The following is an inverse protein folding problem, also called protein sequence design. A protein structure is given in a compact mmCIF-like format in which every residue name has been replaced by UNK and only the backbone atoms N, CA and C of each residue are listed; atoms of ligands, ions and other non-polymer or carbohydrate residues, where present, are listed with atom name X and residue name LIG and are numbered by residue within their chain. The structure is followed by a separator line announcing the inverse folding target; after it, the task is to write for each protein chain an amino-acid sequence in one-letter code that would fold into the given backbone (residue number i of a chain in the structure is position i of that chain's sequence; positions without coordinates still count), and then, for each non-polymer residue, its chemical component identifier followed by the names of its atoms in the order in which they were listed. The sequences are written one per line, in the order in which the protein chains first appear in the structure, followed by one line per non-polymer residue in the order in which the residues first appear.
data_IF_363806609334
#
_entry.id   IF_363806609334
#
_cell.length_a   1.000
_cell.length_b   1.000
_cell.length_c   1.000
_cell.angle_alpha   90.00
_cell.angle_beta   90.00
_cell.angle_gamma   90.00
#
_symmetry.space_group_name_H-M   'P 1'
#
loop_
_entity.id
_entity.type
_entity.pdbx_description
1 polymer ?
#
# COMPACT_ATOMS: atom_id res chain seq x y z
N UNK A 1 16.83 14.73 -14.04
CA UNK A 1 16.61 15.36 -12.46
C UNK A 1 17.17 14.05 -11.37
N UNK A 2 18.60 13.96 -11.01
CA UNK A 2 18.88 13.15 -10.17
C UNK A 2 18.26 12.99 -8.92
N UNK A 3 17.52 12.46 -8.18
CA UNK A 3 16.64 12.10 -6.70
C UNK A 3 17.68 11.30 -6.06
N UNK A 4 17.97 11.34 -4.75
CA UNK A 4 18.99 10.30 -3.80
C UNK A 4 17.85 9.40 -3.40
N UNK A 5 18.08 8.27 -2.87
CA UNK A 5 17.24 7.24 -2.44
C UNK A 5 16.55 7.66 -1.23
N UNK A 6 17.22 8.20 -0.47
CA UNK A 6 17.15 8.67 1.07
C UNK A 6 15.61 10.24 0.91
N UNK A 7 15.74 11.09 -0.39
CA UNK A 7 14.92 11.70 -0.55
C UNK A 7 13.60 11.41 -1.22
N UNK A 8 13.40 10.25 -2.07
CA UNK A 8 12.39 9.34 -2.91
C UNK A 8 11.45 8.81 -1.78
N UNK A 9 10.34 9.36 -1.34
CA UNK A 9 9.58 8.55 -0.68
C UNK A 9 8.69 7.12 -1.76
N UNK A 10 8.17 6.54 -0.57
CA UNK A 10 7.29 5.17 -1.75
C UNK A 10 5.99 5.75 -2.51
N UNK A 11 4.98 7.02 -2.21
CA UNK A 11 4.31 7.23 -2.29
C UNK A 11 4.36 8.17 -3.83
N UNK A 12 5.18 8.52 -3.92
CA UNK A 12 5.90 8.80 -5.12
C UNK A 12 6.33 7.98 -6.28
N UNK A 13 7.02 7.28 -6.04
CA UNK A 13 7.10 5.94 -6.33
C UNK A 13 6.13 5.16 -7.04
N UNK A 14 5.12 4.71 -5.81
CA UNK A 14 3.85 4.06 -6.52
C UNK A 14 3.29 4.84 -7.11
N UNK A 15 2.63 6.43 -6.97
CA UNK A 15 1.96 6.65 -7.81
C UNK A 15 2.81 7.53 -9.54
N UNK A 16 4.05 7.28 -9.48
CA UNK A 16 5.17 7.27 -10.02
C UNK A 16 4.77 6.39 -11.33
N UNK A 17 4.49 5.30 -11.11
CA UNK A 17 4.06 3.47 -11.80
C UNK A 17 2.99 3.29 -11.75
N UNK A 18 1.92 4.26 -11.15
CA UNK A 18 0.27 3.74 -11.14
C UNK A 18 -0.59 4.84 -11.19
N UNK A 19 -0.45 5.89 -12.05
CA UNK A 19 -0.42 7.01 -11.91
C UNK A 19 -2.38 7.17 -11.50
N UNK A 20 -3.27 6.29 -12.11
CA UNK A 20 -4.73 6.45 -12.32
C UNK A 20 -5.48 5.46 -12.03
N UNK A 21 -4.72 4.77 -10.72
CA UNK A 21 -5.67 3.14 -10.07
C UNK A 21 -6.38 3.54 -8.22
N UNK A 22 -6.92 3.66 -8.06
CA UNK A 22 -7.07 3.28 -6.58
C UNK A 22 -6.21 2.04 -5.58
N UNK A 23 -5.27 2.72 -4.55
CA UNK A 23 -4.97 1.88 -3.64
C UNK A 23 -5.60 0.42 -3.41
N UNK A 24 -7.12 0.86 -2.82
CA UNK A 24 -7.44 -0.08 -2.71
C UNK A 24 -8.82 -0.48 -3.42
N UNK A 25 -8.77 -1.77 -4.07
CA UNK A 25 -9.70 -1.87 -4.80
C UNK A 25 -11.29 -2.33 -4.08
N UNK A 26 -12.00 -1.62 -4.49
CA UNK A 26 -13.57 -2.02 -3.35
C UNK A 26 -14.06 -2.66 -4.27
N UNK A 27 -14.77 -3.98 -3.94
CA UNK A 27 -15.44 -4.97 -4.63
C UNK A 27 -16.68 -4.48 -5.09
N UNK A 28 -17.69 -4.60 -6.28
CA UNK A 28 -18.55 -4.11 -6.75
C UNK A 28 -19.94 -5.23 -6.71
N UNK A 29 -19.51 -6.62 -6.27
CA UNK A 29 -20.39 -7.72 -6.14
C UNK A 29 -21.27 -8.05 -5.12
N UNK A 30 -21.97 -6.99 -5.00
CA UNK A 30 -22.83 -6.64 -3.66
C UNK A 30 -24.30 -7.00 -4.49
N UNK A 31 -24.91 -7.98 -3.66
CA UNK A 31 -26.90 -7.95 -4.10
C UNK A 31 -27.07 -7.14 -4.43
N UNK A 32 -28.03 -6.24 -5.20
CA UNK A 32 -28.28 -5.03 -5.83
C UNK A 32 -29.68 -5.40 -5.63
N UNK A 33 -30.77 -6.55 -4.64
CA UNK A 33 -32.04 -6.94 -5.34
C UNK A 33 -32.22 -6.76 -2.87
N UNK A 34 -31.04 -7.23 -2.44
CA UNK A 34 -31.22 -6.62 -1.05
C UNK A 34 -30.88 -5.29 -0.90
N UNK A 35 -31.47 -4.69 0.01
CA UNK A 35 -31.16 -3.63 0.83
C UNK A 35 -30.06 -3.22 1.29
N UNK A 36 -29.41 -4.30 2.10
CA UNK A 36 -28.29 -4.19 2.60
C UNK A 36 -27.28 -4.15 1.32
N UNK A 37 -27.41 -5.16 0.02
CA UNK A 37 -26.39 -5.05 -0.80
C UNK A 37 -26.32 -4.00 -1.56
N UNK A 38 -27.08 -3.32 -1.62
CA UNK A 38 -28.13 -1.93 -2.48
C UNK A 38 -26.97 -0.71 -1.91
N UNK A 39 -26.57 -1.09 -0.43
CA UNK A 39 -26.17 0.22 0.37
C UNK A 39 -25.29 0.52 1.13
N UNK A 40 -24.65 -1.12 0.97
CA UNK A 40 -23.21 -1.37 1.56
C UNK A 40 -22.34 -0.79 1.58
N UNK A 41 -21.81 -0.80 0.28
CA UNK A 41 -20.64 -0.01 -0.62
C UNK A 41 -20.84 1.67 -0.30
N UNK A 42 -22.31 1.87 -0.39
CA UNK A 42 -21.62 3.58 0.18
C UNK A 42 -21.56 3.97 1.70
N UNK A 43 -22.54 2.75 2.22
CA UNK A 43 -22.37 2.88 3.55
C UNK A 43 -20.75 3.09 4.55
N UNK A 44 -20.14 2.13 3.77
CA UNK A 44 -18.65 1.78 3.97
C UNK A 44 -17.31 2.73 3.47
N UNK A 45 -18.19 3.37 2.50
CA UNK A 45 -17.16 4.46 1.75
C UNK A 45 -16.32 5.15 2.55
N UNK A 46 -16.66 5.65 3.25
CA UNK A 46 -16.18 6.52 4.17
C UNK A 46 -14.62 5.70 5.04
N UNK A 47 -15.08 4.78 5.12
CA UNK A 47 -14.00 3.69 5.95
C UNK A 47 -13.19 3.22 4.78
N UNK A 48 -13.30 3.05 3.59
CA UNK A 48 -12.03 2.74 2.70
C UNK A 48 -11.57 3.86 2.04
N UNK A 49 -11.96 5.51 1.83
CA UNK A 49 -11.80 6.50 2.15
C UNK A 49 -10.15 6.58 3.12
N UNK A 50 -10.84 6.89 4.02
CA UNK A 50 -9.93 6.98 4.87
C UNK A 50 -8.92 5.82 5.57
N UNK A 51 -9.29 4.52 5.08
CA UNK A 51 -8.35 3.41 4.76
C UNK A 51 -7.00 3.93 4.03
N UNK A 52 -7.71 4.32 2.96
CA UNK A 52 -6.66 4.59 1.37
C UNK A 52 -5.95 5.34 1.73
N UNK A 53 -6.60 6.54 2.65
CA UNK A 53 -5.25 7.93 2.73
C UNK A 53 -4.40 7.79 3.69
N UNK A 54 -4.82 6.62 5.12
CA UNK A 54 -3.69 6.22 5.99
C UNK A 54 -2.55 5.39 5.53
N UNK A 55 -2.94 4.47 4.33
CA UNK A 55 -2.27 3.76 3.39
C UNK A 55 -1.04 4.83 2.73
N UNK A 56 -1.75 6.16 1.99
CA UNK A 56 -0.81 6.77 1.30
C UNK A 56 0.20 7.47 2.14
N UNK A 57 -0.01 8.24 3.68
CA UNK A 57 0.10 8.41 4.70
C UNK A 57 1.60 7.79 5.26
N UNK A 58 1.24 6.59 4.80
CA UNK A 58 2.32 5.12 5.45
C UNK A 58 3.20 5.19 4.32
N UNK A 59 3.21 5.30 2.84
CA UNK A 59 3.89 5.18 1.85
C UNK A 59 4.99 6.52 1.76
N UNK A 60 4.29 7.60 2.31
CA UNK A 60 5.41 9.13 2.57
C UNK A 60 5.87 9.15 3.36
N UNK A 61 5.68 8.52 4.53
CA UNK A 61 6.53 8.04 5.59
C UNK A 61 7.70 7.46 5.11
N UNK A 62 7.96 6.78 4.43
CA UNK A 62 8.82 5.72 3.87
C UNK A 62 9.63 5.82 2.81
N UNK A 63 11.32 5.62 2.60
CA UNK A 63 11.73 6.28 1.01
C UNK A 63 12.39 5.24 0.86
N UNK A 64 12.59 5.12 -0.51
CA UNK A 64 13.37 3.60 -1.02
C UNK A 64 14.94 3.19 -0.23
N UNK A 65 15.31 4.19 0.13
CA UNK A 65 16.92 3.84 1.32
C UNK A 65 16.21 2.88 1.64
N UNK A 66 15.01 3.29 2.93
CA UNK A 66 14.72 2.25 3.79
C UNK A 66 14.23 1.11 3.60
N UNK A 67 13.30 0.97 2.21
CA UNK A 67 12.53 0.12 1.47
C UNK A 67 13.82 -1.45 1.53
N UNK A 68 15.07 -0.41 0.83
CA UNK A 68 16.18 -1.31 0.60
C UNK A 68 16.72 -2.34 1.60
N UNK A 69 17.09 -1.40 2.72
CA UNK A 69 17.61 -1.50 3.57
C UNK A 69 16.69 -3.11 4.79
N UNK A 70 14.97 -2.60 4.93
CA UNK A 70 14.56 -3.55 4.84
C UNK A 70 14.93 -4.65 4.02
N UNK A 71 14.53 -4.72 3.08
CA UNK A 71 14.88 -6.34 2.03
C UNK A 71 15.72 -6.98 1.93
N UNK A 72 17.38 -6.53 2.57
CA UNK A 72 18.24 -6.76 2.86
C UNK A 72 18.63 -7.69 3.85
N UNK A 73 17.48 -6.49 5.40
CA UNK A 73 17.52 -7.50 6.63
C UNK A 73 16.73 -8.55 6.58
N UNK A 74 15.32 -8.75 5.90
CA UNK A 74 14.72 -9.86 5.54
C UNK A 74 15.14 -11.05 5.19
N UNK A 75 16.07 -10.39 4.00
CA UNK A 75 17.11 -11.47 3.19
C UNK A 75 17.96 -12.23 4.05
N UNK A 76 19.13 -11.54 4.64
CA UNK A 76 19.71 -12.12 5.55
C UNK A 76 19.10 -12.59 6.52
N UNK A 77 17.94 -12.35 7.24
CA UNK A 77 17.43 -13.03 8.29
C UNK A 77 17.01 -14.25 7.78
N UNK A 78 16.11 -14.69 6.78
CA UNK A 78 15.83 -15.41 6.07
C UNK A 78 16.97 -16.53 5.75
N UNK A 79 18.86 -16.23 5.71
CA UNK A 79 19.51 -17.17 4.92
C UNK A 79 20.51 -17.58 6.42
N UNK A 80 20.28 -16.82 7.40
CA UNK A 80 20.69 -17.53 9.11
C UNK A 80 19.52 -18.51 9.43
N UNK A 81 18.34 -18.31 9.13
CA UNK A 81 17.19 -19.56 10.17
C UNK A 81 17.71 -20.48 8.73
N UNK A 82 18.06 -20.65 7.23
CA UNK A 82 18.24 -21.92 7.08
C UNK A 82 19.59 -22.49 7.08
N UNK A 83 20.50 -21.52 8.05
CA UNK A 83 21.76 -22.43 8.15
C UNK A 83 21.96 -22.85 9.40
N UNK A 84 21.12 -22.54 10.25
CA UNK A 84 20.90 -23.60 11.68
C UNK A 84 21.86 -23.69 12.52
N UNK A 85 22.49 -22.56 12.66
CA UNK A 85 23.33 -22.66 14.27
C UNK A 85 22.28 -22.08 15.58
#
# INVERSE_FOLDING_TARGET
MKVKANELSLDKIYFGVYPEKELLHVHDTANPDCPVGATIKEALLPIFEESERQLVLNLKSKTLKLLIEDMYKIHNKKGKDKNGI
#
